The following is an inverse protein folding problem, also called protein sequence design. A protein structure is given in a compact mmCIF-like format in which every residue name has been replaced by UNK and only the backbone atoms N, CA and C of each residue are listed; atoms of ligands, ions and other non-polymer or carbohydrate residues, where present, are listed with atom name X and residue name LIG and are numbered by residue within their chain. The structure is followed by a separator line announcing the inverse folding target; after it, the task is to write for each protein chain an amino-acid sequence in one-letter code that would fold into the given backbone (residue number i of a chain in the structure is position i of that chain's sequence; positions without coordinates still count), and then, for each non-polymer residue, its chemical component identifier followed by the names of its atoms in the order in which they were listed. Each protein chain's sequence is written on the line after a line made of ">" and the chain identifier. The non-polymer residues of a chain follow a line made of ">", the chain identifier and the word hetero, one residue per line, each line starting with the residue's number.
data_IF_225319136513
#
_entry.id   IF_225319136513
#
_cell.length_a   1.000
_cell.length_b   1.000
_cell.length_c   1.000
_cell.angle_alpha   90.00
_cell.angle_beta   90.00
_cell.angle_gamma   90.00
#
_symmetry.space_group_name_H-M   'P 1'
#
loop_
_entity.id
_entity.type
_entity.pdbx_description
1 polymer ?
#
# COMPACT_ATOMS: atom_id res chain seq x y z
N UNK A 1 -7.92 -2.86 18.27
CA UNK A 1 -8.44 -3.58 17.62
C UNK A 1 -9.91 -3.50 17.36
N UNK A 2 -10.52 -2.99 16.52
CA UNK A 2 -11.73 -2.66 16.23
C UNK A 2 -12.82 -3.52 16.75
N UNK A 3 -14.47 -3.42 16.82
CA UNK A 3 -15.03 -4.77 17.52
C UNK A 3 -14.86 -5.30 15.99
N UNK A 4 -15.30 -7.04 16.32
CA UNK A 4 -15.54 -7.87 15.29
C UNK A 4 -16.81 -7.49 14.59
N UNK A 5 -17.21 -7.97 13.68
CA UNK A 5 -18.32 -7.44 12.72
C UNK A 5 -18.75 -8.64 11.92
N UNK A 6 -20.13 -9.65 12.37
CA UNK A 6 -20.62 -10.27 11.38
C UNK A 6 -20.98 -9.94 9.54
N UNK A 7 -20.34 -10.47 8.79
CA UNK A 7 -20.51 -10.26 7.50
C UNK A 7 -21.27 -11.68 6.72
N UNK A 8 -22.19 -11.52 5.76
CA UNK A 8 -22.14 -12.51 5.22
C UNK A 8 -21.67 -12.41 3.95
N UNK A 9 -20.95 -12.79 2.82
CA UNK A 9 -20.51 -12.76 1.53
C UNK A 9 -20.57 -13.72 0.94
N UNK A 10 -20.87 -13.67 -0.55
CA UNK A 10 -20.85 -14.75 -1.31
C UNK A 10 -19.55 -14.89 -2.20
N UNK A 11 -18.65 -16.31 -2.39
CA UNK A 11 -17.79 -16.67 -2.66
C UNK A 11 -17.91 -17.68 -4.26
N UNK A 12 -17.04 -18.22 -4.53
CA UNK A 12 -17.01 -19.38 -5.81
C UNK A 12 -16.93 -20.17 -4.93
N UNK A 13 -17.63 -21.55 -5.41
CA UNK A 13 -17.15 -22.80 -5.18
C UNK A 13 -16.05 -23.42 -5.05
N UNK A 14 -15.25 -22.92 -5.80
CA UNK A 14 -13.65 -22.72 -6.01
C UNK A 14 -12.68 -22.62 -4.93
N UNK A 15 -13.32 -21.44 -4.58
CA UNK A 15 -12.65 -20.61 -3.02
C UNK A 15 -13.60 -21.06 -1.66
N UNK A 16 -14.46 -21.60 -1.88
CA UNK A 16 -15.00 -22.46 -0.46
C UNK A 16 -14.42 -23.48 -0.36
N UNK A 17 -14.30 -24.50 -1.55
CA UNK A 17 -13.18 -25.41 -1.01
C UNK A 17 -12.06 -25.25 -0.95
N UNK A 18 -11.10 -24.17 -1.12
CA UNK A 18 -10.05 -24.06 -0.24
C UNK A 18 -9.92 -23.22 0.79
N UNK A 19 -11.39 -22.79 1.57
CA UNK A 19 -11.30 -22.42 2.79
C UNK A 19 -11.33 -23.81 3.64
N UNK A 20 -12.48 -24.40 3.16
CA UNK A 20 -12.60 -26.13 3.90
C UNK A 20 -11.41 -26.94 4.11
N UNK A 21 -10.70 -27.03 2.85
CA UNK A 21 -9.10 -27.35 2.83
C UNK A 21 -8.64 -26.92 3.71
N UNK A 22 -8.35 -25.54 3.93
CA UNK A 22 -7.28 -24.91 4.83
C UNK A 22 -7.81 -25.25 6.42
N UNK A 23 -9.10 -25.33 6.50
CA UNK A 23 -9.45 -25.77 8.11
C UNK A 23 -9.01 -27.26 8.19
N UNK A 24 -9.39 -27.93 7.03
CA UNK A 24 -9.61 -29.39 7.19
C UNK A 24 -8.04 -30.10 7.53
N UNK A 25 -6.83 -29.64 6.61
CA UNK A 25 -5.59 -29.34 7.03
C UNK A 25 -4.78 -28.96 8.50
N UNK A 26 -5.58 -28.13 9.12
CA UNK A 26 -5.35 -27.76 10.38
C UNK A 26 -4.28 -26.56 10.49
N UNK A 27 -4.05 -26.02 8.68
CA UNK A 27 -3.20 -25.06 8.47
C UNK A 27 -4.01 -23.39 9.26
N UNK A 28 -5.47 -23.57 9.43
CA UNK A 28 -6.31 -22.94 10.25
C UNK A 28 -7.44 -22.91 11.04
N UNK A 29 -7.24 -22.21 12.03
CA UNK A 29 -8.70 -22.60 12.99
C UNK A 29 -10.45 -22.88 13.08
N UNK A 30 -10.20 -22.09 11.82
CA UNK A 30 -11.43 -21.45 11.46
C UNK A 30 -11.84 -20.99 10.13
N UNK A 31 -12.92 -20.86 9.01
CA UNK A 31 -12.95 -20.37 8.12
C UNK A 31 -12.74 -18.79 8.15
N UNK A 32 -13.34 -18.15 9.46
CA UNK A 32 -12.89 -16.85 9.46
C UNK A 32 -11.89 -16.33 9.72
N UNK A 33 -11.19 -16.99 10.49
CA UNK A 33 -9.33 -17.12 10.18
C UNK A 33 -8.63 -16.81 8.91
N UNK A 34 -9.24 -17.76 8.25
CA UNK A 34 -8.31 -17.89 6.81
C UNK A 34 -9.31 -16.96 5.73
N UNK A 35 -10.33 -16.14 5.85
CA UNK A 35 -10.89 -14.44 5.36
C UNK A 35 -10.39 -13.97 6.01
N UNK A 36 -10.44 -13.60 7.41
CA UNK A 36 -9.13 -12.51 8.05
C UNK A 36 -8.08 -12.42 7.56
N UNK A 37 -6.87 -13.61 7.33
CA UNK A 37 -5.59 -13.42 6.78
C UNK A 37 -5.96 -13.25 5.40
N UNK A 38 -6.41 -13.66 4.40
CA UNK A 38 -6.85 -13.13 3.45
C UNK A 38 -6.93 -11.87 3.05
N UNK A 39 -8.15 -11.35 3.92
CA UNK A 39 -7.95 -10.04 3.85
C UNK A 39 -6.78 -8.80 4.26
N UNK A 40 -6.07 -9.38 5.06
CA UNK A 40 -5.00 -8.94 5.53
C UNK A 40 -3.78 -8.74 4.93
N UNK A 41 -3.41 -9.58 4.03
CA UNK A 41 -2.24 -10.28 2.83
C UNK A 41 -3.20 -9.07 1.49
N UNK A 42 -4.31 -8.96 1.55
CA UNK A 42 -4.57 -8.35 0.14
C UNK A 42 -4.41 -6.78 0.74
N UNK A 43 -4.71 -6.18 1.86
CA UNK A 43 -4.39 -4.75 2.21
C UNK A 43 -2.95 -4.81 2.11
N UNK A 44 -2.28 -5.58 2.78
CA UNK A 44 -0.63 -5.25 2.63
C UNK A 44 -0.24 -5.23 1.54
N UNK A 45 -0.80 -5.91 0.29
CA UNK A 45 -0.16 -6.11 -0.69
C UNK A 45 -0.87 -4.37 -1.33
N UNK A 46 -1.75 -3.68 -1.11
CA UNK A 46 -2.27 -2.88 -1.60
C UNK A 46 -1.49 -1.84 -0.88
N UNK A 47 -0.54 -1.92 0.08
CA UNK A 47 -0.28 -0.71 1.04
C UNK A 47 1.57 -0.85 1.06
N UNK A 48 2.04 -1.70 0.20
CA UNK A 48 2.99 -2.62 -0.06
C UNK A 48 3.82 -1.69 -1.43
N UNK A 49 2.93 -0.58 -1.43
CA UNK A 49 3.24 0.90 -2.62
C UNK A 49 4.52 1.46 -1.72
N UNK A 50 5.19 1.27 -0.69
CA UNK A 50 6.07 2.33 0.08
C UNK A 50 5.31 3.34 0.41
N UNK A 51 4.40 3.86 -0.29
CA UNK A 51 3.36 4.85 0.96
C UNK A 51 1.72 4.64 0.49
N UNK A 52 0.94 5.07 1.40
CA UNK A 52 -0.12 4.64 0.88
C UNK A 52 -1.09 5.66 0.17
N UNK A 53 -2.11 5.29 -0.19
CA UNK A 53 -2.44 6.18 -1.41
C UNK A 53 -2.91 7.41 -0.57
N UNK A 54 -3.18 7.91 0.43
CA UNK A 54 -3.18 8.93 1.10
C UNK A 54 -2.09 9.85 1.19
N UNK A 55 -1.10 9.02 1.48
CA UNK A 55 0.18 9.74 1.45
C UNK A 55 0.85 10.32 0.22
N UNK A 56 0.64 9.42 -0.85
CA UNK A 56 1.08 9.68 -2.13
C UNK A 56 0.14 10.97 -2.83
N UNK A 57 -1.19 10.58 -2.57
CA UNK A 57 -1.86 12.35 -2.71
C UNK A 57 -1.42 13.82 -2.00
N UNK A 58 -1.04 13.08 -0.76
CA UNK A 58 -0.59 14.16 -0.05
C UNK A 58 1.12 14.52 -0.90
N UNK A 59 1.47 14.02 -1.03
CA UNK A 59 2.67 14.20 -1.83
C UNK A 59 2.69 14.60 -2.57
N UNK A 60 1.75 14.80 -4.08
CA UNK A 60 1.44 15.42 -5.24
C UNK A 60 1.23 16.57 -4.94
N UNK A 61 0.13 16.66 -3.65
CA UNK A 61 -0.38 18.19 -3.41
C UNK A 61 0.25 18.93 -2.66
N UNK A 62 1.46 18.64 -2.36
CA UNK A 62 2.73 19.04 -1.53
C UNK A 62 3.29 19.76 -2.79
N UNK A 63 3.78 19.18 -4.03
CA UNK A 63 4.47 19.55 -5.25
C UNK A 63 3.94 20.40 -6.00
N UNK A 64 2.49 19.92 -6.18
CA UNK A 64 1.43 21.12 -6.85
C UNK A 64 1.48 22.50 -6.28
N UNK A 65 1.58 22.80 -4.95
CA UNK A 65 1.51 23.66 -3.73
C UNK A 65 2.95 24.13 -3.89
N UNK A 66 3.83 23.98 -4.12
CA UNK A 66 5.15 24.05 -4.15
C UNK A 66 5.76 25.39 -5.33
N UNK A 67 4.51 25.35 -5.79
CA UNK A 67 5.07 26.57 -7.14
C UNK A 67 5.00 26.12 -8.51
N UNK A 68 5.24 27.13 -9.65
CA UNK A 68 5.19 26.71 -10.79
C UNK A 68 6.29 25.72 -11.09
N UNK A 69 6.37 25.07 -12.23
CA UNK A 69 7.22 24.15 -12.57
C UNK A 69 8.54 25.21 -13.27
N UNK A 70 9.69 24.78 -12.89
CA UNK A 70 10.95 25.53 -13.55
C UNK A 70 11.46 24.19 -14.90
N UNK A 71 12.39 25.19 -15.29
CA UNK A 71 13.33 23.95 -16.54
C UNK A 71 14.31 23.18 -15.83
N UNK A 72 14.45 22.48 -16.18
CA UNK A 72 15.00 21.39 -15.70
C UNK A 72 16.34 21.59 -15.63
N UNK A 73 17.00 21.91 -17.11
CA UNK A 73 18.47 22.06 -17.48
C UNK A 73 18.82 23.14 -16.54
N UNK A 74 18.76 24.18 -16.79
CA UNK A 74 18.89 25.55 -16.07
C UNK A 74 18.98 25.23 -14.19
N UNK A 75 17.98 24.49 -14.15
CA UNK A 75 18.10 24.49 -12.40
C UNK A 75 18.93 23.32 -12.09
N UNK A 76 19.39 22.08 -12.84
CA UNK A 76 20.30 21.18 -12.38
C UNK A 76 22.01 21.71 -12.65
N UNK A 77 21.97 23.04 -13.47
CA UNK A 77 23.17 23.34 -13.49
C UNK A 77 23.43 24.49 -12.23
N UNK A 78 22.40 25.21 -11.54
CA UNK A 78 22.54 26.11 -10.65
C UNK A 78 23.06 25.13 -9.61
N UNK A 79 22.25 23.93 -9.08
CA UNK A 79 22.79 22.91 -8.20
C UNK A 79 24.08 22.24 -8.16
N UNK A 80 24.66 21.99 -9.17
CA UNK A 80 26.05 21.49 -9.18
C UNK A 80 26.75 22.58 -8.84
N UNK A 81 26.28 24.06 -9.81
CA UNK A 81 27.71 24.84 -8.67
C UNK A 81 27.62 25.15 -7.62
N UNK A 82 26.17 25.18 -6.79
CA UNK A 82 25.94 25.22 -5.29
C UNK A 82 26.79 24.00 -4.36
N UNK A 83 26.95 22.77 -4.87
CA UNK A 83 27.29 22.08 -4.13
C UNK A 83 28.86 21.78 -4.17
N UNK A 84 29.19 22.11 -5.27
CA UNK A 84 30.27 21.98 -6.12
C UNK A 84 31.08 23.27 -4.86
N UNK A 85 30.47 24.17 -4.64
CA UNK A 85 30.94 25.44 -3.60
C UNK A 85 31.55 24.82 -2.78
N UNK A 86 30.58 24.09 -1.56
CA UNK A 86 30.45 23.39 -0.48
C UNK A 86 31.26 22.74 -0.13
N UNK A 87 32.35 21.88 -1.38
CA UNK A 87 33.08 21.05 -1.16
C UNK A 87 34.34 21.66 -0.56
N UNK A 88 34.78 22.97 -0.91
CA UNK A 88 35.64 23.86 -1.11
C UNK A 88 35.84 24.11 0.39
#
# INVERSE_FOLDING_TARGET
>A
MGPAQQRSITISSELADEVDEAVASGEYPSASEVVVDALRQWKERRDNFGYSLEELKRLVQEGIDSGPAEEGAPFMERLRRKYAAMEK
#
